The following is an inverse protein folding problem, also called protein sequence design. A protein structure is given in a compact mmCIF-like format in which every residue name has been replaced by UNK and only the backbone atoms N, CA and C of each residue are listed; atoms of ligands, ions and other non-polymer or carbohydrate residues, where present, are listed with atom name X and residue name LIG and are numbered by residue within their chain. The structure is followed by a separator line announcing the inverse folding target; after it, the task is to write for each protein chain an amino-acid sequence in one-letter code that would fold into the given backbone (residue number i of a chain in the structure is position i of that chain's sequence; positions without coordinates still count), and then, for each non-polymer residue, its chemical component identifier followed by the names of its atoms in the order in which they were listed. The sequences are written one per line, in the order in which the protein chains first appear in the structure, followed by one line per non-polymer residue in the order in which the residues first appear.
data_IF_977238817689
#
_entry.id   IF_977238817689
#
_cell.length_a   1.000
_cell.length_b   1.000
_cell.length_c   1.000
_cell.angle_alpha   90.00
_cell.angle_beta   90.00
_cell.angle_gamma   90.00
#
_symmetry.space_group_name_H-M   'P 1'
#
loop_
_entity.id
_entity.type
_entity.pdbx_description
1 polymer ?
#
# COMPACT_ATOMS: atom_id res chain seq x y z
N UNK A 1 5.19 -19.40 -8.11
CA UNK A 1 6.23 -18.98 -9.12
C UNK A 1 6.73 -17.97 -8.85
N UNK A 2 7.83 -17.66 -9.85
CA UNK A 2 8.79 -16.32 -9.55
C UNK A 2 8.10 -15.52 -10.74
N UNK A 3 8.19 -14.11 -10.25
CA UNK A 3 7.48 -13.10 -11.33
C UNK A 3 9.24 -13.13 -12.46
N UNK A 4 8.03 -12.95 -14.13
CA UNK A 4 9.18 -12.37 -14.66
C UNK A 4 10.11 -11.28 -14.85
N UNK A 5 11.17 -11.18 -15.37
CA UNK A 5 12.19 -10.74 -15.17
C UNK A 5 11.74 -8.89 -15.93
N UNK A 6 10.66 -8.71 -16.26
CA UNK A 6 9.88 -7.40 -16.50
C UNK A 6 9.47 -6.68 -15.22
N UNK A 7 8.86 -7.50 -14.09
CA UNK A 7 8.19 -6.94 -12.69
C UNK A 7 9.33 -7.00 -11.81
N UNK A 8 8.70 -6.13 -10.97
CA UNK A 8 9.54 -5.92 -9.53
C UNK A 8 8.34 -6.01 -8.68
N UNK A 9 8.14 -7.06 -7.53
CA UNK A 9 7.49 -7.48 -6.29
C UNK A 9 7.50 -5.96 -5.91
N UNK A 10 5.96 -5.68 -4.96
CA UNK A 10 5.79 -4.30 -4.49
C UNK A 10 6.64 -4.54 -3.34
N UNK A 11 7.03 -5.19 -2.42
CA UNK A 11 7.72 -5.11 -1.40
C UNK A 11 9.45 -4.68 -1.53
N UNK A 12 10.13 -5.37 -2.78
CA UNK A 12 11.31 -4.97 -3.11
C UNK A 12 10.96 -3.58 -3.65
N UNK A 13 10.51 -3.26 -4.65
CA UNK A 13 9.93 -1.53 -4.79
C UNK A 13 10.32 -0.58 -4.02
N UNK A 14 9.22 -0.77 -2.45
CA UNK A 14 9.21 0.14 -1.72
C UNK A 14 10.76 0.21 -1.12
N UNK A 15 10.80 -0.91 -0.34
CA UNK A 15 12.02 -1.14 -0.07
C UNK A 15 13.49 -0.65 -0.78
N UNK A 16 13.65 -0.49 -2.12
CA UNK A 16 14.27 -0.31 -2.91
C UNK A 16 14.63 1.80 -2.95
N UNK A 17 12.73 2.31 -2.80
CA UNK A 17 12.62 3.54 -2.72
C UNK A 17 13.01 4.21 -1.36
N UNK A 18 12.67 3.64 -0.71
CA UNK A 18 13.31 3.81 0.71
C UNK A 18 14.64 4.02 0.84
N UNK A 19 15.20 3.10 0.98
CA UNK A 19 16.76 2.93 0.76
C UNK A 19 17.07 4.55 -0.38
N UNK A 20 17.09 4.63 -1.34
CA UNK A 20 16.86 5.70 -1.91
C UNK A 20 16.76 6.87 -1.50
N UNK A 21 15.99 7.33 -0.92
CA UNK A 21 15.71 8.46 0.04
C UNK A 21 16.56 8.77 1.34
N UNK A 22 17.21 7.69 1.97
CA UNK A 22 17.94 7.59 3.21
C UNK A 22 17.00 7.15 3.95
N UNK A 23 15.57 6.22 3.70
CA UNK A 23 14.61 6.14 4.73
C UNK A 23 14.16 4.77 5.12
N UNK A 24 13.99 4.24 6.65
CA UNK A 24 13.60 3.62 6.78
C UNK A 24 12.36 3.36 6.74
N UNK A 25 11.51 2.71 6.92
CA UNK A 25 10.12 2.17 7.32
C UNK A 25 9.45 2.52 8.49
N UNK A 26 10.41 2.69 9.27
CA UNK A 26 9.76 3.63 10.82
C UNK A 26 10.09 4.80 10.47
N UNK A 27 10.89 5.44 9.74
CA UNK A 27 11.02 6.93 9.65
C UNK A 27 9.81 7.57 9.17
N UNK A 28 9.32 6.83 7.42
CA UNK A 28 8.12 7.29 7.10
C UNK A 28 6.77 7.26 8.05
N UNK A 29 6.56 6.29 9.10
CA UNK A 29 5.81 6.20 9.98
C UNK A 29 5.97 7.03 11.34
N UNK A 30 6.70 7.73 11.73
CA UNK A 30 7.10 8.82 12.73
C UNK A 30 6.74 10.03 12.55
N UNK A 31 6.53 10.09 10.97
CA UNK A 31 6.30 11.63 10.99
C UNK A 31 4.96 11.65 10.55
N UNK A 32 3.92 10.19 10.05
CA UNK A 32 2.44 10.35 9.92
C UNK A 32 1.91 10.03 11.56
N UNK A 33 2.43 10.91 12.40
CA UNK A 33 1.73 10.82 14.00
C UNK A 33 0.00 10.94 13.60
N UNK A 34 -0.69 10.38 13.35
CA UNK A 34 -1.76 10.98 13.36
C UNK A 34 -2.78 9.62 14.00
N UNK A 35 -3.99 10.47 14.84
CA UNK A 35 -4.86 9.69 15.70
C UNK A 35 -5.77 8.32 14.55
N UNK A 36 -6.40 7.50 15.46
CA UNK A 36 -7.27 6.63 14.79
C UNK A 36 -8.32 7.25 13.76
N UNK A 37 -8.76 8.59 13.55
CA UNK A 37 -9.71 8.79 13.30
C UNK A 37 -8.99 9.72 11.88
N UNK A 38 -7.86 9.99 11.75
CA UNK A 38 -7.16 10.79 10.78
C UNK A 38 -6.86 9.61 9.79
N UNK A 39 -6.31 8.11 10.23
CA UNK A 39 -5.89 7.14 9.88
C UNK A 39 -7.14 6.54 8.58
N UNK A 40 -8.20 6.20 9.31
CA UNK A 40 -9.87 6.03 9.18
C UNK A 40 -10.20 6.85 7.60
N UNK A 41 -9.77 8.17 7.65
CA UNK A 41 -10.54 9.30 6.77
C UNK A 41 -9.03 9.33 5.45
N UNK A 42 -7.63 8.93 5.94
CA UNK A 42 -6.81 9.05 5.07
C UNK A 42 -7.26 7.30 4.25
N UNK A 43 -7.42 6.38 4.71
CA UNK A 43 -8.00 5.07 4.28
C UNK A 43 -8.91 5.19 2.97
N UNK A 44 -10.32 5.79 3.56
CA UNK A 44 -11.48 6.42 2.78
C UNK A 44 -11.27 7.16 1.70
N UNK A 45 -10.15 7.77 1.87
CA UNK A 45 -10.01 8.90 0.84
C UNK A 45 -9.29 8.30 -0.44
N UNK A 46 -8.10 6.80 -0.24
CA UNK A 46 -7.50 6.31 -1.06
C UNK A 46 -8.04 5.16 -1.64
N UNK A 47 -9.25 4.74 -0.55
CA UNK A 47 -9.52 2.96 -0.99
C UNK A 47 -11.40 3.05 -1.15
N UNK A 48 -11.99 2.18 -1.93
CA UNK A 48 -13.44 1.87 -1.64
C UNK A 48 -13.43 0.89 -1.17
N UNK A 49 -13.83 0.97 -0.25
CA UNK A 49 -13.66 -0.05 1.44
C UNK A 49 -14.94 0.18 1.73
N UNK A 50 -15.31 -1.01 2.28
CA UNK A 50 -16.70 -1.27 3.38
C UNK A 50 -16.29 -1.25 4.63
N UNK A 51 -17.53 -0.60 5.58
CA UNK A 51 -17.15 -0.58 7.28
C UNK A 51 -16.39 -1.42 7.57
N UNK A 52 -17.34 -3.07 7.05
CA UNK A 52 -16.50 -3.81 7.73
C UNK A 52 -14.41 -4.51 7.95
N UNK A 53 -14.36 -3.77 6.20
CA UNK A 53 -13.00 -4.17 5.94
C UNK A 53 -12.38 -3.43 6.85
N UNK A 54 -12.68 -1.92 6.77
CA UNK A 54 -12.20 -1.00 7.67
C UNK A 54 -11.91 -0.90 9.12
N UNK A 55 -12.70 -1.74 9.70
CA UNK A 55 -12.79 -2.08 11.43
C UNK A 55 -12.00 -3.14 11.12
N UNK A 56 -11.78 -4.26 10.18
CA UNK A 56 -10.88 -5.78 10.07
C UNK A 56 -9.14 -4.70 10.09
N UNK A 57 -9.35 -3.95 9.53
CA UNK A 57 -8.07 -3.28 8.99
C UNK A 57 -7.41 -2.73 10.33
N UNK A 58 -8.37 -1.81 11.12
CA UNK A 58 -8.15 -1.66 12.74
C UNK A 58 -7.81 -2.34 13.99
N UNK A 59 -8.07 -3.52 13.39
CA UNK A 59 -8.16 -5.01 14.24
C UNK A 59 -6.84 -5.68 13.89
N UNK A 60 -6.75 -5.24 13.13
CA UNK A 60 -5.34 -6.38 12.68
C UNK A 60 -4.19 -5.92 12.37
N UNK A 61 -4.01 -4.57 11.99
CA UNK A 61 -2.47 -3.81 11.77
C UNK A 61 -2.39 -2.92 12.70
N UNK A 62 -1.67 -2.26 13.14
CA UNK A 62 -1.30 -1.25 14.26
C UNK A 62 -0.90 0.21 13.23
N UNK A 63 -1.38 1.17 14.50
CA UNK A 63 -1.22 2.59 13.44
C UNK A 63 0.03 2.83 12.06
N UNK A 64 1.17 2.04 12.91
CA UNK A 64 2.67 2.42 11.77
C UNK A 64 1.98 1.34 10.54
N UNK A 65 1.74 0.12 10.78
CA UNK A 65 1.43 -0.28 9.78
C UNK A 65 0.40 0.59 8.58
N UNK A 66 -0.81 0.82 9.32
CA UNK A 66 -1.97 0.93 8.70
C UNK A 66 -1.18 2.68 7.85
N UNK A 67 -0.65 3.01 8.70
CA UNK A 67 0.21 4.43 7.84
C UNK A 67 1.29 4.21 7.17
N UNK A 68 2.22 3.14 6.88
CA UNK A 68 2.79 2.75 6.22
C UNK A 68 2.06 1.64 4.79
N UNK A 69 0.93 1.33 4.89
CA UNK A 69 0.23 1.01 3.60
C UNK A 69 -0.09 1.82 3.15
N UNK A 70 -1.07 3.21 3.68
CA UNK A 70 -0.97 4.52 3.41
C UNK A 70 -0.51 5.02 2.17
N UNK A 71 0.73 5.05 2.50
CA UNK A 71 2.33 5.62 2.02
C UNK A 71 2.23 4.74 0.73
N UNK A 72 2.44 3.64 0.91
CA UNK A 72 2.82 2.77 -0.50
C UNK A 72 1.63 2.83 -1.39
N UNK A 73 0.67 2.84 -0.66
CA UNK A 73 -0.70 3.22 -1.71
C UNK A 73 -0.86 4.39 -2.51
N UNK A 74 -0.69 5.36 -1.56
CA UNK A 74 -0.54 6.73 -2.33
C UNK A 74 0.45 6.95 -3.41
N UNK A 75 2.16 6.70 -3.31
CA UNK A 75 3.04 6.45 -4.09
C UNK A 75 3.29 5.81 -4.91
N UNK A 76 2.50 4.38 -4.65
CA UNK A 76 2.80 3.61 -5.76
C UNK A 76 1.72 2.66 -6.66
N UNK A 77 0.78 3.25 -6.38
CA UNK A 77 -0.55 2.91 -7.10
C UNK A 77 -1.38 4.63 -7.43
N UNK A 78 -1.42 5.52 -6.38
CA UNK A 78 -2.16 6.71 -6.50
C UNK A 78 -1.59 7.63 -7.33
N UNK A 79 -0.05 8.02 -7.10
CA UNK A 79 0.80 9.17 -7.70
C UNK A 79 1.12 8.37 -8.96
N UNK A 80 1.90 7.79 -8.65
CA UNK A 80 2.55 6.52 -10.18
C UNK A 80 1.66 5.80 -10.68
N UNK A 81 0.85 6.49 -11.69
CA UNK A 81 -0.33 5.88 -13.10
C UNK A 81 0.25 5.31 -13.78
N UNK A 82 1.31 5.06 -13.98
CA UNK A 82 2.14 4.25 -14.61
C UNK A 82 2.73 2.83 -14.49
N UNK A 83 2.42 2.32 -13.01
CA UNK A 83 2.77 1.47 -12.41
C UNK A 83 3.74 0.78 -12.63
N UNK A 84 4.99 1.36 -12.69
CA UNK A 84 6.44 1.21 -13.38
C UNK A 84 7.29 1.99 -11.74
N UNK A 85 8.29 0.82 -11.88
CA UNK A 85 9.81 1.11 -11.02
C UNK A 85 10.68 1.08 -11.52
N UNK A 86 11.95 1.80 -11.69
CA UNK A 86 13.15 1.54 -12.28
C UNK A 86 12.98 0.55 -13.38
N UNK A 87 12.07 1.17 -14.20
CA UNK A 87 11.77 0.53 -15.80
C UNK A 87 10.69 -0.58 -15.70
N UNK A 88 10.38 -1.42 -14.05
CA UNK A 88 9.62 -2.55 -14.27
C UNK A 88 8.67 -2.34 -13.80
N UNK A 89 7.52 -3.07 -14.43
CA UNK A 89 6.01 -3.26 -13.80
C UNK A 89 6.10 -3.33 -12.47
N UNK A 90 5.02 -2.89 -11.50
CA UNK A 90 5.51 -3.22 -10.04
C UNK A 90 3.96 -4.56 -10.22
N UNK A 91 4.31 -5.30 -9.41
CA UNK A 91 3.12 -6.49 -8.85
C UNK A 91 2.61 -6.40 -7.15
N UNK A 92 1.31 -6.33 -7.28
CA UNK A 92 0.32 -7.02 -8.26
C UNK A 92 0.32 -4.92 -9.12
N UNK A 93 0.13 -5.12 -10.24
CA UNK A 93 -0.29 -4.08 -11.22
C UNK A 93 -1.26 -3.21 -11.00
N UNK A 94 -1.43 -2.14 -10.92
CA UNK A 94 -2.28 -0.39 -11.04
C UNK A 94 -3.36 -1.49 -11.98
N UNK A 95 -3.92 -1.43 -12.74
CA UNK A 95 -4.53 -2.38 -13.12
C UNK A 95 -5.66 -3.12 -12.51
N UNK A 96 -4.64 -3.88 -11.60
CA UNK A 96 -4.89 -5.12 -11.14
C UNK A 96 -6.13 -4.31 -9.41
N UNK A 97 -5.11 -3.32 -8.82
CA UNK A 97 -6.10 -3.07 -7.69
C UNK A 97 -6.54 -1.65 -7.53
N UNK A 98 -7.05 -1.05 -8.77
CA UNK A 98 -7.36 0.48 -8.65
C UNK A 98 -8.28 0.61 -9.86
N UNK A 99 -9.80 0.96 -9.34
CA UNK A 99 -10.67 1.18 -10.01
C UNK A 99 -10.72 3.01 -10.40
N UNK A 100 -11.32 3.63 -11.63
CA UNK A 100 -10.85 4.75 -11.07
C UNK A 100 -9.84 5.43 -10.73
N UNK A 101 -9.75 5.75 -9.27
CA UNK A 101 -8.53 6.59 -8.73
C UNK A 101 -8.92 6.20 -7.30
N UNK A 102 -9.22 4.93 -7.19
CA UNK A 102 -9.16 4.33 -5.72
C UNK A 102 -8.92 2.53 -5.58
N UNK A 103 -8.10 2.29 -4.52
CA UNK A 103 -7.70 0.75 -4.66
C UNK A 103 -9.85 0.24 -4.04
N UNK A 104 -9.42 -1.04 -4.67
CA UNK A 104 -10.84 -1.61 -4.59
C UNK A 104 -10.08 -2.98 -3.13
N UNK A 105 -11.20 -3.19 -2.85
CA UNK A 105 -11.28 -3.85 -1.38
C UNK A 105 -10.17 -5.26 -2.46
N UNK A 106 -10.51 -5.79 -2.93
CA UNK A 106 -9.33 -7.10 -3.56
C UNK A 106 -8.05 -7.04 -4.02
N UNK A 107 -8.35 -4.74 -4.64
CA UNK A 107 -6.36 -4.45 -4.76
C UNK A 107 -5.90 -4.29 -3.18
N UNK A 108 -6.75 -4.23 -2.34
CA UNK A 108 -6.32 -3.74 -1.26
C UNK A 108 -5.78 -5.09 -0.69
N UNK A 109 -6.52 -6.19 -0.53
CA UNK A 109 -5.75 -7.57 0.16
C UNK A 109 -4.48 -7.55 -0.84
N UNK A 110 -4.87 -8.00 -2.11
CA UNK A 110 -3.27 -8.31 -3.34
C UNK A 110 -1.75 -7.29 -2.36
N UNK A 111 -2.73 -5.90 -2.26
CA UNK A 111 -1.17 -5.02 -1.41
C UNK A 111 -1.17 -5.56 0.16
N UNK A 112 -1.38 -5.82 0.66
CA UNK A 112 -1.39 -6.19 1.96
C UNK A 112 -0.63 -7.26 1.97
N UNK A 113 -1.04 -8.67 1.01
CA UNK A 113 -0.34 -10.23 0.88
C UNK A 113 1.16 -9.48 0.00
N UNK A 114 1.19 -8.61 -0.93
CA UNK A 114 2.52 -7.95 -1.64
C UNK A 114 3.64 -7.78 -0.42
N UNK A 115 2.83 -6.51 0.26
CA UNK A 115 3.53 -6.59 1.71
C UNK A 115 3.93 -7.32 3.07
N UNK A 116 3.62 -8.55 2.51
CA UNK A 116 3.20 -9.24 3.95
C UNK A 116 3.04 -8.95 5.27
N UNK A 117 1.94 -8.05 4.87
CA UNK A 117 1.04 -7.63 6.32
C UNK A 117 -0.24 -8.69 6.38
N UNK A 118 -0.97 -8.65 7.40
CA UNK A 118 -1.84 -9.45 7.70
C UNK A 118 -2.78 -9.18 6.86
N UNK A 119 -3.39 -10.53 6.68
CA UNK A 119 -4.50 -10.45 5.59
C UNK A 119 -5.51 -9.82 6.53
N UNK A 120 -6.92 -9.77 5.50
CA UNK A 120 -8.25 -8.93 6.08
C UNK A 120 -9.41 -10.05 6.02
N UNK A 121 -9.02 -10.62 5.30
CA UNK A 121 -9.74 -12.03 5.22
C UNK A 121 -10.77 -12.39 6.73
#
# INVERSE_FOLDING_TARGET
MSLPSYYIPLKKAVDDFLKEQGLTPIDVTRVMDENSEGIVESLRKRCMISFRTEKKLLEKLTSKQLNFLIFVIHTFYIVNMGGMYKGLLIYPRRDQVVSGQKITEEGLRQILRALGLPDID
#
